data_IF_765712876790
#
_entry.id   IF_765712876790
#
_cell.length_a   1.000
_cell.length_b   1.000
_cell.length_c   1.000
_cell.angle_alpha   90.00
_cell.angle_beta   90.00
_cell.angle_gamma   90.00
#
_symmetry.space_group_name_H-M   'P 1'
#
loop_
_entity.id
_entity.type
_entity.pdbx_description
1 polymer ?
#
# COMPACT_ATOMS: atom_id res chain seq x y z
N UNK A 1 37.34 -41.20 -0.30
CA UNK A 1 37.26 -39.33 0.21
C UNK A 1 36.59 -38.94 -0.65
N UNK A 2 35.49 -38.62 0.16
CA UNK A 2 33.74 -38.21 -0.26
C UNK A 2 33.78 -36.54 -0.12
N UNK A 3 33.72 -36.16 -1.14
CA UNK A 3 33.45 -34.33 -0.90
C UNK A 3 31.93 -34.33 -0.64
N UNK A 4 31.73 -33.64 0.48
CA UNK A 4 30.88 -32.79 0.74
C UNK A 4 30.27 -31.44 0.23
N UNK A 5 30.02 -31.74 -0.70
CA UNK A 5 29.67 -30.43 -1.80
C UNK A 5 28.86 -29.72 -0.98
N UNK A 6 28.71 -28.60 0.18
CA UNK A 6 28.33 -27.80 1.02
C UNK A 6 27.75 -26.67 0.02
N UNK A 7 26.58 -27.41 -0.85
CA UNK A 7 25.89 -26.03 -2.00
C UNK A 7 24.83 -25.14 -0.57
N UNK A 8 25.35 -23.75 -0.70
CA UNK A 8 24.88 -22.92 0.06
C UNK A 8 23.38 -22.57 -0.54
N UNK A 9 22.30 -22.97 -0.04
CA UNK A 9 20.80 -22.75 -0.05
C UNK A 9 20.19 -21.63 -0.47
N UNK A 10 20.35 -21.22 -1.64
CA UNK A 10 19.87 -19.82 -2.37
C UNK A 10 18.43 -20.21 -2.83
N UNK A 11 17.53 -20.60 -1.72
CA UNK A 11 16.33 -20.47 -2.15
C UNK A 11 14.96 -20.72 -1.25
N UNK A 12 14.06 -21.03 -1.27
CA UNK A 12 12.70 -21.25 -0.68
C UNK A 12 12.94 -23.22 -0.57
N UNK A 13 11.90 -23.28 0.66
CA UNK A 13 11.61 -24.39 0.94
C UNK A 13 11.44 -26.22 -0.28
N UNK A 14 12.82 -26.50 -0.72
CA UNK A 14 12.36 -27.56 -1.71
C UNK A 14 11.67 -28.87 -0.87
N UNK A 15 11.24 -29.22 0.14
CA UNK A 15 9.82 -30.30 0.61
C UNK A 15 8.99 -29.73 0.37
N UNK A 16 7.75 -30.64 0.60
CA UNK A 16 6.68 -30.43 0.41
C UNK A 16 5.84 -30.21 1.15
N UNK A 17 6.61 -30.52 2.22
CA UNK A 17 6.17 -30.19 4.15
C UNK A 17 6.47 -28.67 4.22
N UNK A 18 8.17 -28.21 3.98
CA UNK A 18 8.73 -27.29 4.29
C UNK A 18 7.77 -25.90 3.22
N UNK A 19 7.49 -26.52 1.56
CA UNK A 19 6.38 -25.44 1.07
C UNK A 19 5.01 -25.47 1.68
N UNK A 20 4.51 -26.04 2.37
CA UNK A 20 3.01 -26.14 3.03
C UNK A 20 3.37 -25.32 4.61
N UNK A 21 4.61 -25.46 5.21
CA UNK A 21 4.94 -24.65 6.48
C UNK A 21 5.10 -23.12 5.99
N UNK A 22 5.63 -22.97 4.85
CA UNK A 22 6.12 -21.75 4.20
C UNK A 22 5.30 -21.13 3.74
N UNK A 23 4.01 -21.86 3.15
CA UNK A 23 2.47 -21.13 2.76
C UNK A 23 1.91 -20.87 4.21
N UNK A 24 1.80 -21.87 4.75
CA UNK A 24 0.95 -21.29 6.12
C UNK A 24 1.45 -20.65 7.03
N UNK A 25 2.59 -20.00 7.02
CA UNK A 25 3.32 -18.87 7.56
C UNK A 25 3.05 -17.63 6.83
N UNK A 26 2.83 -17.60 5.52
CA UNK A 26 2.11 -16.82 4.54
C UNK A 26 0.55 -16.13 4.79
N UNK A 27 0.21 -17.08 5.01
CA UNK A 27 -1.26 -17.28 5.55
C UNK A 27 -1.83 -16.87 6.91
N UNK A 28 -1.02 -16.70 7.83
CA UNK A 28 -1.17 -16.32 8.95
C UNK A 28 -0.85 -14.77 9.31
N UNK A 29 -0.35 -13.85 8.73
CA UNK A 29 0.32 -13.02 8.92
C UNK A 29 -0.61 -12.03 7.44
N UNK A 30 -1.27 -12.61 6.43
CA UNK A 30 -2.06 -11.86 5.38
C UNK A 30 -1.02 -11.36 4.37
N UNK A 31 0.38 -11.00 5.10
CA UNK A 31 1.42 -9.93 4.29
C UNK A 31 1.72 -10.38 2.65
N UNK A 32 1.33 -11.51 2.32
CA UNK A 32 1.72 -11.90 1.10
C UNK A 32 1.05 -13.14 0.16
N UNK A 33 -0.17 -13.03 1.04
CA UNK A 33 -1.15 -14.50 0.93
C UNK A 33 -2.15 -13.53 -0.46
N UNK A 34 -2.35 -12.23 -0.89
CA UNK A 34 -3.05 -11.46 -1.43
C UNK A 34 -3.99 -10.94 -0.80
N UNK A 35 -4.15 -11.29 0.02
CA UNK A 35 -5.74 -11.22 1.12
C UNK A 35 -5.69 -10.12 1.72
N UNK A 36 -6.88 -9.15 1.26
CA UNK A 36 -6.96 -7.41 1.54
C UNK A 36 -6.99 -7.46 3.59
N UNK A 37 -7.83 -8.34 3.80
CA UNK A 37 -7.85 -8.97 5.41
C UNK A 37 -7.72 -10.01 5.96
N UNK A 38 -6.93 -10.37 7.07
CA UNK A 38 -6.83 -11.58 7.61
C UNK A 38 -8.55 -11.92 9.15
N UNK A 39 -7.90 -12.76 9.32
CA UNK A 39 -9.14 -13.17 10.59
C UNK A 39 -8.69 -12.41 11.94
N UNK A 40 -9.85 -11.22 12.37
CA UNK A 40 -9.00 -11.05 13.33
C UNK A 40 -9.05 -9.26 13.27
N UNK A 41 -9.68 -8.64 11.49
CA UNK A 41 -9.50 -7.64 11.02
C UNK A 41 -10.66 -7.11 10.64
N UNK A 42 -11.19 -6.15 11.21
CA UNK A 42 -12.53 -5.17 10.80
C UNK A 42 -12.83 -4.97 9.80
N UNK A 43 -13.77 -5.22 8.66
CA UNK A 43 -14.28 -5.11 7.55
C UNK A 43 -14.04 -3.64 7.41
N UNK A 44 -15.26 -2.89 8.74
CA UNK A 44 -15.70 -2.18 8.29
C UNK A 44 -14.67 -0.93 8.26
N UNK A 45 -13.61 -1.26 9.06
CA UNK A 45 -12.58 -0.44 9.28
C UNK A 45 -11.77 -0.10 7.45
N UNK A 46 -11.48 -1.05 6.83
CA UNK A 46 -11.53 -0.91 5.76
C UNK A 46 -12.48 -0.24 4.77
N UNK A 47 -13.38 -1.03 4.84
CA UNK A 47 -14.55 0.08 4.00
C UNK A 47 -14.68 1.41 4.25
N UNK A 48 -14.61 1.86 5.63
CA UNK A 48 -14.40 3.27 5.84
C UNK A 48 -13.11 4.11 5.40
N UNK A 49 -12.21 3.18 5.46
CA UNK A 49 -10.90 3.88 4.66
C UNK A 49 -10.80 3.82 3.10
N UNK A 50 -11.58 3.01 2.75
CA UNK A 50 -11.65 2.98 0.71
C UNK A 50 -12.80 4.29 0.98
N UNK A 51 -13.76 4.71 1.46
CA UNK A 51 -14.67 5.61 1.17
C UNK A 51 -14.53 6.84 1.73
N UNK A 52 -13.27 6.80 2.19
CA UNK A 52 -12.59 8.46 2.83
C UNK A 52 -11.80 8.99 2.00
N UNK A 53 -11.15 7.61 1.30
CA UNK A 53 -10.08 8.13 0.33
C UNK A 53 -11.14 8.19 -1.23
N UNK A 54 -11.77 7.65 -1.76
CA UNK A 54 -13.35 7.62 -2.92
C UNK A 54 -13.57 9.68 -2.20
N UNK A 55 -14.00 9.88 -1.05
CA UNK A 55 -14.63 11.16 -1.23
C UNK A 55 -13.27 12.38 -1.41
N UNK A 56 -11.65 11.53 -0.98
CA UNK A 56 -10.98 12.84 -0.78
C UNK A 56 -10.21 13.10 -2.26
N UNK A 57 -10.40 12.12 -3.08
CA UNK A 57 -9.65 12.08 -4.39
C UNK A 57 -10.80 11.78 -5.63
N UNK A 58 -12.56 11.73 -5.37
CA UNK A 58 -13.03 11.64 -6.49
C UNK A 58 -12.90 11.29 -7.29
N UNK A 59 -12.90 9.60 -7.61
CA UNK A 59 -12.73 9.25 -9.02
C UNK A 59 -13.69 9.48 -10.23
N UNK A 60 -13.49 9.80 -11.24
CA UNK A 60 -14.87 10.34 -12.07
C UNK A 60 -14.16 8.55 -13.25
N UNK A 61 -13.58 8.03 -13.20
CA UNK A 61 -13.61 6.52 -13.86
C UNK A 61 -13.52 5.57 -13.31
N UNK A 62 -14.01 4.48 -14.08
CA UNK A 62 -13.40 3.32 -13.36
C UNK A 62 -12.11 2.84 -12.83
N UNK A 63 -10.64 3.47 -14.36
CA UNK A 63 -9.76 2.67 -13.69
C UNK A 63 -9.26 3.65 -12.40
N UNK A 64 -9.77 5.31 -12.43
CA UNK A 64 -9.52 6.24 -10.85
C UNK A 64 -9.84 5.74 -9.99
N UNK A 65 -10.85 4.74 -9.65
CA UNK A 65 -11.89 3.87 -9.06
C UNK A 65 -11.01 2.93 -7.91
N UNK A 66 -10.06 2.09 -9.59
CA UNK A 66 -9.51 0.87 -8.79
C UNK A 66 -8.38 1.74 -8.49
N UNK A 67 -7.68 2.41 -8.79
CA UNK A 67 -6.40 3.54 -8.20
C UNK A 67 -6.73 3.51 -6.53
N UNK A 68 -7.95 4.38 -6.75
CA UNK A 68 -8.11 4.33 -5.17
C UNK A 68 -8.43 3.39 -3.76
N UNK A 69 -8.73 2.42 -4.25
CA UNK A 69 -8.98 0.87 -3.69
C UNK A 69 -7.49 0.10 -3.65
N UNK A 70 -6.73 0.18 -4.48
CA UNK A 70 -5.66 -0.33 -4.37
C UNK A 70 -4.49 1.19 -3.40
N UNK A 71 -4.89 2.32 -3.72
CA UNK A 71 -4.49 2.87 -2.09
C UNK A 71 -4.40 2.49 -0.77
N UNK A 72 -6.11 2.32 -0.90
CA UNK A 72 -6.75 1.50 0.55
C UNK A 72 -5.90 0.52 0.89
N UNK A 73 -5.77 -0.55 -0.19
CA UNK A 73 -5.20 -1.75 0.50
C UNK A 73 -3.75 -1.93 0.58
N UNK A 74 -2.59 -0.81 -0.06
CA UNK A 74 -1.47 -0.53 0.28
C UNK A 74 -1.31 -0.02 1.68
N UNK A 75 -1.95 1.19 1.93
CA UNK A 75 -2.03 1.40 3.13
C UNK A 75 -2.52 0.56 4.12
N UNK A 76 -3.59 -0.13 4.16
CA UNK A 76 -3.92 -0.79 4.81
C UNK A 76 -2.99 -2.15 5.34
N UNK A 77 -2.44 -2.47 4.18
CA UNK A 77 -1.20 -3.61 4.39
C UNK A 77 0.37 -3.13 5.07
N UNK A 78 0.38 -1.90 4.67
CA UNK A 78 1.68 -1.24 5.45
C UNK A 78 1.13 -0.84 7.10
N UNK A 79 0.02 -0.24 7.49
CA UNK A 79 -0.18 -0.55 8.85
C UNK A 79 -0.21 -1.60 9.45
N UNK A 80 -0.88 -3.03 8.46
CA UNK A 80 -0.74 -4.27 9.36
C UNK A 80 0.99 -4.42 10.06
N UNK A 81 1.61 -4.42 8.93
CA UNK A 81 2.94 -4.65 9.38
C UNK A 81 3.59 -3.67 10.14
N UNK A 82 3.16 -2.63 10.50
CA UNK A 82 3.69 -1.66 11.99
C UNK A 82 3.07 -2.09 13.20
N UNK A 83 1.65 -2.97 13.05
CA UNK A 83 0.76 -3.28 14.14
C UNK A 83 1.73 -4.66 14.37
N UNK A 84 1.99 -5.32 13.46
CA UNK A 84 2.86 -6.58 13.69
C UNK A 84 4.53 -6.30 14.58
N UNK A 85 4.96 -5.58 13.88
CA UNK A 85 6.30 -5.00 14.51
C UNK A 85 6.18 -4.71 15.97
N UNK A 86 4.90 -3.47 16.04
CA UNK A 86 4.85 -3.65 17.52
C UNK A 86 4.71 -4.93 18.55
N UNK A 87 3.67 -5.75 18.00
CA UNK A 87 4.09 -7.23 18.96
C UNK A 87 4.74 -7.68 18.85
N UNK A 88 5.71 -7.49 17.71
CA UNK A 88 6.83 -8.04 17.86
C UNK A 88 7.99 -7.83 19.06
N UNK A 89 8.03 -6.45 18.58
CA UNK A 89 8.64 -5.62 20.14
C UNK A 89 8.64 -6.14 21.51
N UNK A 90 6.81 -5.95 21.89
CA UNK A 90 6.52 -5.98 22.99
C UNK A 90 6.72 -7.74 23.36
N UNK A 91 6.44 -8.81 22.73
CA UNK A 91 6.59 -10.31 22.74
C UNK A 91 8.05 -10.36 23.07
N UNK A 92 9.26 -9.80 22.45
CA UNK A 92 10.27 -9.66 22.66
C UNK A 92 10.65 -9.28 23.67
N UNK A 93 10.58 -8.03 24.43
CA UNK A 93 10.78 -7.37 25.82
C UNK A 93 10.49 -7.79 27.09
N UNK A 94 9.24 -8.69 27.10
CA UNK A 94 9.06 -9.47 28.11
C UNK A 94 9.99 -10.73 27.79
N UNK A 95 10.13 -11.58 27.10
CA UNK A 95 11.12 -12.77 27.54
C UNK A 95 12.78 -12.56 27.47
N UNK A 96 13.29 -11.33 27.70
CA UNK A 96 14.69 -10.81 28.13
C UNK A 96 15.12 -9.75 28.60
N UNK A 97 15.41 -9.69 29.70
CA UNK A 97 16.23 -8.48 30.10
C UNK A 97 17.09 -7.81 29.00
N UNK A 98 17.23 -8.68 28.35
CA UNK A 98 17.87 -7.56 26.96
C UNK A 98 17.12 -7.86 25.72
N UNK A 99 16.36 -6.91 25.09
CA UNK A 99 15.72 -7.24 24.26
C UNK A 99 16.38 -7.76 22.68
N UNK A 100 16.39 -8.99 22.90
CA UNK A 100 16.60 -8.93 21.14
C UNK A 100 15.26 -8.76 20.28
N UNK A 101 16.45 -7.88 18.83
CA UNK A 101 15.73 -8.11 17.50
C UNK A 101 14.92 -9.11 17.31
N UNK A 102 13.64 -9.49 16.70
CA UNK A 102 13.27 -10.87 16.19
C UNK A 102 13.37 -10.99 15.29
N UNK A 103 14.07 -12.21 14.72
CA UNK A 103 14.05 -12.66 13.14
C UNK A 103 12.98 -12.24 12.44
N UNK A 104 11.81 -12.24 12.69
CA UNK A 104 10.51 -11.54 11.86
C UNK A 104 10.98 -10.16 11.52
N UNK A 105 11.41 -9.59 12.42
CA UNK A 105 11.33 -7.63 11.92
C UNK A 105 11.57 -7.56 10.66
N UNK A 106 12.65 -8.09 10.49
CA UNK A 106 13.37 -7.89 8.86
C UNK A 106 12.28 -7.81 7.80
N UNK A 107 11.59 -8.95 8.05
CA UNK A 107 10.50 -9.21 7.08
C UNK A 107 9.47 -8.41 7.18
N UNK A 108 8.75 -7.66 7.93
CA UNK A 108 7.99 -6.78 8.36
C UNK A 108 8.27 -5.78 7.60
N UNK A 109 9.04 -4.77 8.02
CA UNK A 109 10.19 -3.94 7.76
C UNK A 109 10.30 -4.00 6.27
N UNK A 110 10.20 -4.99 5.16
CA UNK A 110 10.53 -4.98 4.09
C UNK A 110 8.77 -4.87 3.51
N UNK A 111 8.08 -5.54 3.87
CA UNK A 111 6.50 -5.85 3.33
C UNK A 111 6.03 -4.15 3.72
N UNK A 112 6.02 -3.73 4.89
CA UNK A 112 6.17 -1.72 5.10
C UNK A 112 6.83 -1.15 4.19
N UNK A 113 7.72 -1.68 3.67
CA UNK A 113 8.57 -0.59 3.06
C UNK A 113 7.98 -0.72 1.19
N UNK A 114 7.63 -1.95 1.34
CA UNK A 114 6.61 -2.57 -0.01
C UNK A 114 5.51 -1.75 -0.23
N UNK A 115 5.18 -1.95 0.82
CA UNK A 115 3.41 -1.35 0.24
C UNK A 115 3.76 0.31 0.57
N UNK A 116 4.07 0.49 1.60
CA UNK A 116 4.53 2.01 1.45
C UNK A 116 4.95 2.79 0.31
N UNK A 117 5.82 2.01 -1.20
CA UNK A 117 6.17 2.39 -2.19
C UNK A 117 5.64 2.26 -3.23
N UNK A 118 4.76 1.04 -2.87
CA UNK A 118 3.33 0.75 -3.70
C UNK A 118 2.79 1.77 -3.52
N UNK A 119 1.96 2.15 -2.83
CA UNK A 119 0.83 3.39 -2.31
C UNK A 119 1.52 4.93 -2.98
N UNK A 120 2.62 5.39 -2.81
CA UNK A 120 3.53 6.61 -3.20
C UNK A 120 3.16 6.24 -4.89
N UNK A 121 3.48 5.32 -5.41
CA UNK A 121 3.44 4.89 -6.97
C UNK A 121 1.84 4.89 -7.63
N UNK A 122 0.47 4.53 -6.73
CA UNK A 122 -0.60 4.54 -7.40
C UNK A 122 -0.91 6.09 -7.00
N UNK A 123 -0.19 6.64 -6.45
CA UNK A 123 -1.09 7.51 -5.55
C UNK A 123 -0.14 9.08 -6.81
N UNK A 124 1.33 8.56 -7.45
CA UNK A 124 1.47 9.41 -8.63
C UNK A 124 0.49 9.03 -9.74
N UNK A 125 0.41 7.59 -10.35
CA UNK A 125 -0.25 7.74 -11.27
C UNK A 125 -1.57 7.98 -11.00
N UNK A 126 -2.47 7.68 -10.02
CA UNK A 126 -3.76 8.14 -10.08
C UNK A 126 -3.68 10.05 -10.38
N UNK A 127 -2.60 10.92 -9.53
CA UNK A 127 -2.56 12.06 -9.75
C UNK A 127 -2.48 12.31 -10.84
N UNK A 128 -1.73 11.28 -12.13
CA UNK A 128 -1.50 11.70 -13.22
C UNK A 128 -2.60 11.64 -14.10
N UNK A 129 -3.43 10.74 -13.89
CA UNK A 129 -4.48 10.62 -14.38
C UNK A 129 -5.68 11.31 -14.35
N UNK A 130 -5.78 12.09 -13.02
CA UNK A 130 -6.40 13.19 -12.87
C UNK A 130 -6.38 14.61 -14.04
N UNK A 131 -4.92 14.66 -13.63
CA UNK A 131 -4.42 15.80 -14.59
C UNK A 131 -4.06 15.71 -15.75
N UNK A 132 -4.14 14.76 -16.57
CA UNK A 132 -4.56 14.23 -17.55
C UNK A 132 -6.38 14.45 -17.86
N UNK A 133 -6.97 14.06 -17.58
CA UNK A 133 -8.65 14.50 -17.70
C UNK A 133 -8.91 15.58 -17.45
N UNK A 134 -8.20 16.38 -16.44
CA UNK A 134 -8.83 17.87 -16.46
C UNK A 134 -8.32 18.53 -17.45
N UNK A 135 -6.90 17.86 -17.69
CA UNK A 135 -6.53 18.95 -19.40
C UNK A 135 -6.92 18.74 -20.73
N UNK A 136 -7.90 17.10 -20.56
CA UNK A 136 -8.36 16.97 -21.84
C UNK A 136 -10.06 17.45 -21.54
N UNK A 137 -10.70 17.45 -20.37
CA UNK A 137 -11.91 17.95 -19.91
C UNK A 137 -11.59 19.83 -20.75
N UNK A 138 -10.52 20.90 -20.32
CA UNK A 138 -9.92 22.06 -20.74
C UNK A 138 -9.88 22.41 -21.85
N UNK A 139 -9.30 21.42 -23.23
CA UNK A 139 -9.07 21.10 -24.30
C UNK A 139 -10.26 21.19 -25.13
N UNK A 140 -11.21 20.12 -24.68
CA UNK A 140 -13.16 20.11 -25.42
C UNK A 140 -13.77 21.17 -24.93
N UNK A 141 -13.35 22.58 -24.11
CA UNK A 141 -14.29 23.29 -23.95
C UNK A 141 -14.22 24.46 -25.08
N UNK A 142 -15.17 24.82 -25.44
CA UNK A 142 -15.50 26.06 -26.13
C UNK A 142 -14.87 27.29 -25.70
N UNK A 143 -13.94 28.34 -26.50
CA UNK A 143 -13.15 29.08 -26.43
C UNK A 143 -14.03 30.39 -25.43
N UNK A 144 -15.10 30.73 -25.59
CA UNK A 144 -16.04 31.35 -24.79
C UNK A 144 -16.08 31.33 -23.43
N UNK A 145 -15.96 29.87 -23.16
CA UNK A 145 -16.10 29.39 -20.95
C UNK A 145 -14.30 29.69 -20.62
N UNK A 146 -13.17 29.67 -21.99
CA UNK A 146 -11.81 29.62 -21.30
C UNK A 146 -11.68 31.44 -21.61
N UNK A 147 -12.60 32.30 -21.71
CA UNK A 147 -12.28 33.51 -21.28
C UNK A 147 -12.98 34.35 -20.36
N UNK A 148 -13.92 33.87 -19.86
CA UNK A 148 -14.64 34.17 -18.91
C UNK A 148 -14.16 33.29 -17.65
N UNK A 149 -13.04 32.70 -17.53
CA UNK A 149 -12.23 31.79 -16.61
C UNK A 149 -11.03 32.52 -15.92
N UNK A 150 -10.09 33.05 -17.33
CA UNK A 150 -9.64 34.21 -17.39
C UNK A 150 -9.70 35.18 -16.75
N UNK A 151 -10.21 35.64 -17.24
CA UNK A 151 -11.22 37.21 -16.45
C UNK A 151 -11.38 37.05 -15.02
N UNK A 152 -12.11 35.96 -14.40
CA UNK A 152 -12.43 36.09 -13.21
C UNK A 152 -11.02 35.77 -12.07
N UNK A 153 -10.05 34.95 -13.02
CA UNK A 153 -8.64 34.61 -12.34
C UNK A 153 -8.07 35.95 -12.13
N UNK A 154 -8.10 36.67 -13.30
CA UNK A 154 -7.03 38.38 -13.10
C UNK A 154 -7.78 38.94 -11.81
N UNK A 155 -9.36 39.14 -11.96
CA UNK A 155 -9.81 40.28 -11.25
C UNK A 155 -9.32 39.82 -9.59
N UNK A 156 -9.27 38.26 -9.38
CA UNK A 156 -9.08 38.27 -7.73
C UNK A 156 -7.97 38.71 -7.19
N UNK A 157 -6.78 38.95 -8.56
CA UNK A 157 -4.83 39.38 -7.86
C UNK A 157 -5.12 40.98 -8.26
N UNK A 158 -6.24 41.26 -8.57
CA UNK A 158 -6.14 43.05 -8.62
C UNK A 158 -6.68 43.87 -7.29
N UNK A 159 -7.24 43.21 -6.25
CA UNK A 159 -7.84 42.97 -4.94
C UNK A 159 -7.14 42.75 -3.79
N UNK A 160 -5.89 42.87 -3.70
CA UNK A 160 -4.83 42.66 -2.51
C UNK A 160 -4.17 43.92 -2.12
#
# INVERSE_FOLDING_TARGET
>A
MSQTNTENPKGGPRTAEGKAASSRNSFKHGLASGQILIEGEDPAAFESLVADLENDYQPATETEALLVHDLAKFHWLADRAIRLQALAFASAAFASAIPEIPASLNVLIRYQTTNQRAFQTTLKSLQALQKERVNAERASSPPSEQTEARSKTQRTKFVS
#
